data_IF_639414774449
#
_entry.id   IF_639414774449
#
_cell.length_a   1.000
_cell.length_b   1.000
_cell.length_c   1.000
_cell.angle_alpha   90.00
_cell.angle_beta   90.00
_cell.angle_gamma   90.00
#
_symmetry.space_group_name_H-M   'P 1'
#
loop_
_entity.id
_entity.type
_entity.pdbx_description
1 polymer ?
#
# COMPACT_ATOMS: atom_id res chain seq x y z
N UNK A 1 27.07 6.87 -60.51
CA UNK A 1 26.22 5.62 -60.30
C UNK A 1 26.68 4.43 -59.30
N UNK A 2 25.95 4.94 -58.08
CA UNK A 2 24.61 4.33 -57.72
C UNK A 2 24.76 2.80 -57.39
N UNK A 3 24.25 2.72 -55.85
CA UNK A 3 23.44 1.58 -55.51
C UNK A 3 24.45 0.39 -54.34
N UNK A 4 24.43 0.32 -53.29
CA UNK A 4 23.27 0.22 -52.01
C UNK A 4 24.04 0.22 -50.50
N UNK A 5 22.96 1.13 -49.66
CA UNK A 5 22.23 0.70 -48.69
C UNK A 5 21.59 -0.38 -48.10
N UNK A 6 21.83 -0.61 -47.00
CA UNK A 6 20.31 -0.95 -45.93
C UNK A 6 20.75 -0.62 -44.35
N UNK A 7 20.46 0.45 -43.85
CA UNK A 7 20.48 0.65 -42.37
C UNK A 7 18.78 1.05 -41.87
N UNK A 8 18.05 0.18 -41.35
CA UNK A 8 16.85 0.70 -40.73
C UNK A 8 15.85 -0.57 -40.57
N UNK A 9 15.62 -0.10 -39.05
CA UNK A 9 14.93 -1.58 -38.77
C UNK A 9 14.48 -0.81 -36.69
N UNK A 10 14.27 0.23 -36.45
CA UNK A 10 13.59 0.64 -35.48
C UNK A 10 12.53 1.44 -35.54
N UNK A 11 11.43 0.58 -34.22
CA UNK A 11 10.47 1.54 -34.09
C UNK A 11 8.58 1.13 -34.41
N UNK A 12 7.95 1.13 -33.58
CA UNK A 12 6.31 1.29 -34.06
C UNK A 12 5.27 -0.01 -34.36
N UNK A 13 5.09 -0.62 -32.94
CA UNK A 13 3.71 -1.27 -32.81
C UNK A 13 2.84 -0.70 -31.90
N UNK A 14 2.16 0.25 -31.61
CA UNK A 14 1.24 1.02 -31.05
C UNK A 14 -0.05 0.88 -31.27
N UNK A 15 -1.23 0.99 -31.04
CA UNK A 15 -2.73 0.93 -31.52
C UNK A 15 -3.50 -0.25 -32.03
N UNK A 16 -4.60 -1.31 -31.38
CA UNK A 16 -5.37 -1.74 -32.13
C UNK A 16 -6.40 -1.70 -30.57
N UNK A 17 -7.25 -0.71 -30.14
CA UNK A 17 -8.84 -0.48 -29.67
C UNK A 17 -9.07 0.31 -30.40
N UNK A 18 -9.69 -0.03 -31.52
CA UNK A 18 -11.48 0.67 -31.93
C UNK A 18 -12.07 -0.42 -32.06
N UNK A 19 -13.37 0.00 -31.64
CA UNK A 19 -14.89 -0.47 -32.27
C UNK A 19 -15.56 -2.26 -31.73
N UNK A 20 -16.17 -2.28 -31.88
CA UNK A 20 -17.69 -1.55 -31.42
C UNK A 20 -18.66 -1.86 -30.83
N UNK A 21 -19.28 -0.88 -30.05
CA UNK A 21 -20.89 -1.14 -29.76
C UNK A 21 -21.89 -2.02 -30.30
N UNK A 22 -22.20 -3.09 -30.44
CA UNK A 22 -23.20 -3.55 -30.95
C UNK A 22 -24.58 -3.80 -29.67
N UNK A 23 -25.43 -3.09 -29.63
CA UNK A 23 -26.33 -3.46 -28.77
C UNK A 23 -27.56 -4.55 -29.66
N UNK A 24 -27.84 -5.50 -28.53
CA UNK A 24 -28.17 -6.64 -28.59
C UNK A 24 -29.56 -6.70 -27.45
N UNK A 25 -30.37 -6.50 -27.47
CA UNK A 25 -32.05 -6.56 -26.55
C UNK A 25 -31.96 -7.58 -27.16
N UNK A 26 -31.99 -8.44 -25.53
CA UNK A 26 -33.37 -10.02 -25.83
C UNK A 26 -33.78 -9.92 -23.99
N UNK A 27 -35.50 -10.23 -24.35
CA UNK A 27 -36.68 -10.10 -23.27
C UNK A 27 -36.71 -11.34 -22.50
N UNK A 28 -36.27 -11.24 -21.51
CA UNK A 28 -36.83 -12.17 -20.67
C UNK A 28 -37.84 -11.35 -19.85
N UNK A 29 -39.23 -12.39 -19.33
CA UNK A 29 -40.35 -12.27 -18.58
C UNK A 29 -40.16 -12.98 -17.47
N UNK A 30 -41.06 -12.20 -16.89
CA UNK A 30 -41.65 -12.37 -15.42
C UNK A 30 -41.89 -14.07 -14.96
N UNK A 31 -41.89 -14.34 -13.65
CA UNK A 31 -42.56 -15.61 -13.49
C UNK A 31 -42.06 -15.81 -12.05
N UNK A 32 -42.65 -16.07 -10.64
CA UNK A 32 -42.24 -15.91 -9.62
C UNK A 32 -42.35 -17.59 -9.08
N UNK A 33 -41.38 -17.79 -7.71
CA UNK A 33 -42.34 -18.42 -6.97
C UNK A 33 -41.24 -18.74 -5.21
N UNK A 34 -42.29 -18.01 -4.21
CA UNK A 34 -42.06 -18.43 -3.00
C UNK A 34 -40.97 -19.35 -2.28
N UNK A 35 -40.42 -18.53 -1.09
CA UNK A 35 -40.74 -19.36 0.23
C UNK A 35 -40.45 -20.33 0.70
N UNK A 36 -39.58 -20.82 1.65
CA UNK A 36 -39.72 -21.54 2.76
C UNK A 36 -39.21 -21.46 3.93
N UNK A 37 -39.28 -20.26 5.28
CA UNK A 37 -38.55 -20.34 6.53
C UNK A 37 -38.59 -22.01 7.31
N UNK A 38 -37.62 -22.53 7.92
CA UNK A 38 -37.79 -22.60 9.61
C UNK A 38 -36.16 -23.17 9.50
N UNK A 39 -36.18 -22.24 10.82
CA UNK A 39 -36.79 -22.42 12.28
C UNK A 39 -35.87 -23.92 12.93
N UNK A 40 -35.24 -24.19 13.93
CA UNK A 40 -35.42 -24.43 15.06
C UNK A 40 -34.11 -24.92 15.68
N UNK A 41 -34.25 -24.09 16.72
CA UNK A 41 -33.26 -24.34 17.81
C UNK A 41 -33.92 -25.66 18.64
N UNK A 42 -32.72 -26.20 19.40
CA UNK A 42 -33.20 -25.79 20.92
C UNK A 42 -32.19 -26.15 21.62
N UNK A 43 -32.21 -24.76 22.61
CA UNK A 43 -32.18 -24.72 24.09
C UNK A 43 -31.20 -26.33 24.51
N UNK A 44 -30.20 -26.09 25.52
CA UNK A 44 -29.50 -25.31 26.59
C UNK A 44 -28.69 -26.10 27.09
N UNK A 45 -28.07 -25.49 28.14
CA UNK A 45 -27.41 -25.61 29.37
C UNK A 45 -26.38 -24.78 29.98
N UNK A 46 -26.58 -24.03 31.06
CA UNK A 46 -25.57 -23.36 32.14
C UNK A 46 -24.56 -24.33 32.68
N UNK A 47 -23.45 -24.05 32.63
CA UNK A 47 -22.72 -23.81 34.18
C UNK A 47 -22.04 -23.10 33.83
N UNK A 48 -21.62 -22.26 35.70
CA UNK A 48 -20.63 -21.43 36.04
C UNK A 48 -20.62 -21.58 37.49
N UNK A 49 -19.44 -21.06 38.08
CA UNK A 49 -18.00 -20.95 38.39
C UNK A 49 -17.40 -21.52 39.29
N UNK A 50 -16.29 -21.58 39.36
CA UNK A 50 -15.80 -20.94 40.17
C UNK A 50 -14.00 -21.29 40.37
N UNK A 51 -12.70 -20.54 40.12
CA UNK A 51 -12.50 -19.69 41.26
C UNK A 51 -10.74 -19.19 40.93
N UNK A 52 -10.78 -17.58 41.47
CA UNK A 52 -9.77 -16.81 42.01
C UNK A 52 -8.32 -17.57 42.18
N UNK A 53 -7.26 -16.53 41.88
CA UNK A 53 -6.63 -15.57 42.69
C UNK A 53 -5.42 -15.02 41.91
N UNK A 54 -5.36 -13.54 41.92
CA UNK A 54 -4.00 -13.20 41.66
C UNK A 54 -3.42 -13.05 43.32
N UNK A 55 -2.21 -12.51 43.11
CA UNK A 55 -1.78 -11.90 44.31
C UNK A 55 -0.70 -10.78 43.62
N UNK A 56 -0.68 -9.54 43.97
CA UNK A 56 -0.40 -8.07 43.79
C UNK A 56 0.95 -8.04 45.10
N UNK A 57 1.28 -7.24 44.97
CA UNK A 57 2.71 -6.16 45.90
C UNK A 57 4.09 -6.34 45.56
N UNK A 58 4.66 -5.24 45.40
CA UNK A 58 4.98 -4.10 46.07
C UNK A 58 6.31 -2.95 45.80
N UNK A 59 5.73 -1.83 46.04
CA UNK A 59 6.30 -0.74 46.00
C UNK A 59 7.91 -0.42 46.93
N UNK A 60 8.62 0.52 46.58
CA UNK A 60 8.99 1.77 47.12
C UNK A 60 10.67 1.62 46.36
N UNK A 61 11.26 2.84 46.14
CA UNK A 61 11.63 4.27 46.39
C UNK A 61 12.66 4.70 46.97
N UNK A 62 13.54 5.62 47.18
CA UNK A 62 14.78 6.05 47.45
C UNK A 62 15.82 6.98 46.58
N UNK A 63 15.80 8.03 45.95
CA UNK A 63 16.35 9.40 46.29
C UNK A 63 17.69 9.15 47.47
N UNK A 64 18.26 9.27 46.66
CA UNK A 64 19.63 10.31 46.89
C UNK A 64 20.07 11.21 45.94
N UNK A 65 20.49 12.51 46.65
CA UNK A 65 21.10 13.80 46.35
C UNK A 65 22.64 14.02 47.49
N UNK A 66 23.24 14.76 46.72
CA UNK A 66 24.61 15.07 47.42
C UNK A 66 25.78 14.63 46.37
N UNK A 67 26.17 15.78 45.56
CA UNK A 67 27.21 17.00 45.28
C UNK A 67 28.63 16.80 45.43
N UNK A 68 29.22 17.68 44.17
CA UNK A 68 30.05 18.68 43.68
C UNK A 68 31.21 17.97 44.02
N UNK A 69 32.24 17.16 42.96
CA UNK A 69 33.16 17.55 42.72
C UNK A 69 33.98 17.91 41.26
N UNK A 70 34.08 18.84 41.29
CA UNK A 70 35.11 19.49 39.75
C UNK A 70 36.27 18.66 39.82
N UNK A 71 36.82 17.83 38.59
CA UNK A 71 37.97 17.77 37.95
C UNK A 71 38.04 17.15 36.45
N UNK A 72 38.53 18.61 35.46
CA UNK A 72 38.66 17.76 34.79
C UNK A 72 39.91 17.22 34.59
N UNK A 73 40.30 16.29 33.65
CA UNK A 73 41.37 16.33 32.44
C UNK A 73 41.00 15.89 31.25
N UNK A 74 41.24 16.30 30.53
CA UNK A 74 41.62 15.83 28.63
C UNK A 74 41.23 14.99 28.00
N UNK A 75 40.24 15.65 26.83
CA UNK A 75 40.18 15.60 25.94
C UNK A 75 41.11 14.43 24.94
N UNK A 76 40.02 13.03 25.02
CA UNK A 76 40.00 11.95 24.02
C UNK A 76 38.81 11.99 23.38
N UNK A 77 38.68 12.34 22.07
CA UNK A 77 37.19 12.59 21.60
C UNK A 77 37.30 10.87 21.12
N UNK A 78 36.13 10.54 21.75
CA UNK A 78 35.61 8.88 21.18
C UNK A 78 35.47 9.34 20.08
N UNK A 79 35.64 8.47 18.83
CA UNK A 79 35.18 8.92 17.48
C UNK A 79 33.42 8.41 17.80
N UNK A 80 32.73 8.87 16.92
CA UNK A 80 31.51 8.89 17.40
C UNK A 80 31.25 7.55 16.57
N UNK A 81 30.70 6.35 17.19
CA UNK A 81 29.82 5.39 16.20
C UNK A 81 28.86 5.76 15.41
N UNK A 82 29.29 5.88 14.16
CA UNK A 82 27.84 5.93 13.59
C UNK A 82 26.91 4.70 13.94
N UNK A 83 26.13 5.35 14.44
CA UNK A 83 24.79 4.35 15.05
C UNK A 83 24.61 3.34 13.91
N UNK A 84 24.51 2.13 14.72
CA UNK A 84 24.24 0.64 13.72
C UNK A 84 22.73 1.00 12.86
N UNK A 85 22.22 2.13 13.25
CA UNK A 85 20.87 2.47 12.41
C UNK A 85 20.84 3.24 11.34
N UNK A 86 22.62 4.28 10.76
CA UNK A 86 22.46 5.16 9.72
C UNK A 86 22.36 4.42 8.66
N UNK A 87 22.36 3.37 8.42
CA UNK A 87 22.33 2.92 7.13
C UNK A 87 21.62 1.57 6.70
N UNK A 88 20.50 1.39 7.67
CA UNK A 88 19.48 0.28 7.11
C UNK A 88 18.37 0.69 6.11
N UNK A 89 17.79 -0.49 5.42
CA UNK A 89 16.81 -0.61 4.39
C UNK A 89 16.23 -1.63 4.99
N UNK A 90 15.05 -1.36 4.57
CA UNK A 90 13.57 -2.10 4.93
C UNK A 90 13.66 -3.21 3.69
N UNK A 91 13.53 -4.79 3.45
CA UNK A 91 13.82 -5.84 2.63
C UNK A 91 12.26 -6.47 3.49
N UNK A 92 11.21 -6.64 2.22
CA UNK A 92 10.19 -7.44 2.31
C UNK A 92 9.80 -7.69 1.20
N UNK A 93 9.22 -9.45 1.46
CA UNK A 93 9.32 -9.86 0.56
C UNK A 93 7.97 -10.92 1.11
N UNK A 94 6.77 -10.54 0.04
CA UNK A 94 5.76 -10.96 0.48
C UNK A 94 4.62 -11.92 -0.81
N UNK A 95 4.02 -12.23 -0.70
CA UNK A 95 2.86 -12.97 -1.88
C UNK A 95 1.75 -12.81 -1.63
N UNK A 96 0.98 -12.92 -2.60
CA UNK A 96 -0.89 -12.62 -2.97
C UNK A 96 -1.30 -11.15 -2.23
N UNK A 97 -0.23 -10.17 -2.40
CA UNK A 97 -0.49 -8.62 -2.17
C UNK A 97 -0.59 -8.76 -0.87
N UNK A 98 0.96 -9.05 -0.29
CA UNK A 98 1.06 -9.20 1.44
C UNK A 98 0.63 -10.07 2.28
N UNK A 99 -0.62 -11.09 1.98
CA UNK A 99 -0.98 -11.63 2.55
C UNK A 99 -0.37 -12.32 3.58
N UNK A 100 1.22 -13.25 2.73
CA UNK A 100 2.08 -13.91 3.27
C UNK A 100 3.30 -13.60 3.42
N UNK A 101 3.75 -13.13 4.57
CA UNK A 101 5.34 -12.56 4.59
C UNK A 101 6.23 -13.57 4.41
N UNK A 102 7.00 -13.79 3.43
CA UNK A 102 8.07 -14.60 3.40
C UNK A 102 9.64 -14.08 3.79
N UNK A 103 9.77 -12.80 3.55
CA UNK A 103 10.75 -11.96 4.35
C UNK A 103 10.65 -10.59 4.83
N UNK A 104 10.95 -9.82 6.36
CA UNK A 104 10.49 -8.81 6.23
C UNK A 104 11.31 -8.45 7.56
N UNK A 105 12.87 -7.78 6.77
CA UNK A 105 13.99 -7.37 8.10
C UNK A 105 14.31 -5.98 7.53
N UNK A 106 14.51 -4.59 8.25
CA UNK A 106 15.78 -4.43 8.14
C UNK A 106 16.79 -4.65 8.67
N UNK A 107 17.58 -4.36 7.24
CA UNK A 107 18.82 -5.11 7.05
C UNK A 107 19.66 -4.06 6.43
N UNK A 108 21.25 -4.32 6.51
CA UNK A 108 21.87 -3.24 6.26
C UNK A 108 22.24 -3.18 4.99
N UNK A 109 22.36 -1.55 4.12
CA UNK A 109 22.18 -1.33 2.74
C UNK A 109 23.57 -1.63 1.98
N UNK A 110 24.78 -1.56 2.88
CA UNK A 110 25.83 -1.81 2.53
C UNK A 110 26.70 -0.98 0.86
N UNK A 111 25.98 0.17 0.44
CA UNK A 111 26.13 0.49 -0.57
C UNK A 111 25.68 -0.14 -2.16
N UNK A 112 25.14 -1.20 -1.31
CA UNK A 112 24.34 -2.27 -2.73
C UNK A 112 23.19 -1.80 -3.71
N UNK A 113 22.90 -2.38 -4.84
CA UNK A 113 21.48 -1.72 -5.19
C UNK A 113 20.60 -2.63 -4.57
N UNK A 114 19.29 -2.64 -5.04
CA UNK A 114 18.36 -2.99 -4.39
C UNK A 114 18.12 -4.90 -4.77
N UNK A 115 18.67 -4.88 -6.01
CA UNK A 115 18.91 -6.38 -6.58
C UNK A 115 20.28 -7.23 -5.54
N UNK A 116 21.67 -6.80 -5.74
CA UNK A 116 22.34 -7.21 -4.62
C UNK A 116 22.17 -7.38 -3.11
N UNK A 117 21.41 -6.52 -2.75
CA UNK A 117 20.67 -6.47 -1.62
C UNK A 117 19.92 -7.66 -1.46
N UNK A 118 18.95 -7.84 -2.08
CA UNK A 118 18.17 -9.02 -2.42
C UNK A 118 18.79 -10.06 -2.08
N UNK A 119 19.50 -10.61 -3.02
CA UNK A 119 20.58 -12.20 -3.49
C UNK A 119 21.73 -11.85 -1.89
N UNK A 120 21.99 -10.51 -1.42
CA UNK A 120 22.90 -11.05 -0.36
C UNK A 120 21.83 -11.56 0.92
N UNK A 121 20.56 -11.54 1.27
CA UNK A 121 19.91 -12.18 2.09
C UNK A 121 18.90 -13.42 1.80
N UNK A 122 18.52 -13.70 0.64
CA UNK A 122 17.85 -14.80 -0.07
C UNK A 122 18.31 -15.27 -1.22
N UNK A 123 18.03 -16.68 -1.50
CA UNK A 123 18.03 -17.27 -2.46
C UNK A 123 17.29 -17.09 -3.87
N UNK A 124 17.91 -16.12 -4.63
CA UNK A 124 17.51 -15.18 -6.03
C UNK A 124 18.33 -16.09 -7.60
N UNK A 125 16.99 -16.65 -8.31
CA UNK A 125 17.86 -16.69 -9.32
C UNK A 125 17.53 -15.75 -10.47
N UNK A 126 18.29 -15.57 -11.29
CA UNK A 126 17.82 -14.87 -12.04
C UNK A 126 17.35 -15.05 -13.45
N UNK A 127 16.98 -14.50 -14.48
CA UNK A 127 16.36 -14.84 -16.00
C UNK A 127 17.12 -13.37 -16.89
N UNK A 128 17.17 -13.39 -18.23
CA UNK A 128 17.45 -12.63 -19.16
C UNK A 128 19.13 -11.75 -18.58
N UNK A 129 19.58 -12.64 -18.61
CA UNK A 129 21.39 -11.86 -18.14
C UNK A 129 21.51 -10.99 -17.05
N UNK A 130 20.66 -10.86 -15.93
CA UNK A 130 20.35 -11.01 -14.54
C UNK A 130 19.78 -9.84 -14.29
N UNK A 131 19.43 -9.34 -14.98
CA UNK A 131 18.32 -7.99 -14.90
C UNK A 131 16.75 -8.63 -14.31
N UNK A 132 15.92 -9.49 -14.17
CA UNK A 132 14.87 -10.16 -14.00
C UNK A 132 15.11 -10.83 -12.85
N UNK A 133 14.66 -10.80 -11.99
CA UNK A 133 14.14 -12.10 -10.50
C UNK A 133 13.38 -12.90 -11.49
N UNK A 134 13.72 -14.16 -11.20
CA UNK A 134 13.55 -15.43 -11.92
C UNK A 134 12.17 -16.07 -10.68
N UNK A 135 13.42 -15.78 -9.52
CA UNK A 135 12.87 -16.56 -8.33
C UNK A 135 13.57 -16.22 -6.86
N UNK A 136 12.76 -16.52 -5.93
CA UNK A 136 13.07 -15.98 -4.60
C UNK A 136 12.56 -17.07 -3.71
N UNK A 137 13.96 -17.27 -3.00
CA UNK A 137 13.65 -18.66 -1.77
C UNK A 137 12.71 -20.25 -2.68
N UNK A 138 13.11 -20.36 -4.09
CA UNK A 138 12.51 -21.52 -4.29
C UNK A 138 11.56 -21.10 -4.93
N UNK A 139 10.29 -20.14 -4.50
CA UNK A 139 8.55 -19.28 -5.35
C UNK A 139 9.55 -19.02 -6.64
N UNK A 140 8.78 -20.06 -8.10
CA UNK A 140 10.05 -19.12 -9.12
C UNK A 140 8.46 -18.54 -9.90
N UNK A 141 8.46 -17.65 -11.04
CA UNK A 141 7.91 -16.91 -11.93
C UNK A 141 7.28 -18.16 -12.87
N UNK A 142 5.58 -17.96 -12.42
CA UNK A 142 4.99 -18.59 -12.94
C UNK A 142 5.18 -18.35 -15.32
N UNK A 143 5.59 -17.01 -15.11
CA UNK A 143 5.16 -16.96 -16.38
C UNK A 143 6.48 -17.44 -17.48
N UNK A 144 7.70 -17.52 -17.14
CA UNK A 144 8.91 -17.81 -17.32
C UNK A 144 9.04 -19.35 -18.23
N UNK A 145 7.93 -20.19 -17.70
CA UNK A 145 7.87 -21.75 -18.22
C UNK A 145 8.16 -21.57 -19.77
N UNK A 146 7.92 -23.25 -19.84
CA UNK A 146 7.17 -23.39 -21.39
C UNK A 146 6.26 -22.81 -21.65
N UNK A 147 6.04 -22.58 -23.05
CA UNK A 147 4.63 -21.99 -23.86
C UNK A 147 3.74 -22.87 -23.79
N UNK A 148 2.43 -22.29 -23.60
CA UNK A 148 1.81 -23.47 -22.94
C UNK A 148 0.94 -24.11 -21.66
N UNK A 149 2.05 -23.16 -20.58
CA UNK A 149 2.17 -23.89 -19.03
C UNK A 149 2.47 -22.54 -18.65
N UNK A 150 2.26 -21.48 -18.89
CA UNK A 150 2.20 -20.08 -18.55
C UNK A 150 1.46 -19.83 -17.78
N UNK A 151 1.24 -19.54 -16.13
CA UNK A 151 0.51 -18.56 -15.59
C UNK A 151 1.54 -17.40 -15.27
N UNK A 152 -0.17 -16.71 -15.37
CA UNK A 152 0.00 -15.13 -14.87
C UNK A 152 0.69 -14.85 -13.86
N UNK A 153 1.30 -15.37 -12.59
CA UNK A 153 2.01 -15.09 -11.73
C UNK A 153 3.66 -14.46 -12.09
N UNK A 154 4.02 -13.37 -10.78
CA UNK A 154 5.29 -13.31 -11.11
C UNK A 154 5.98 -12.38 -10.21
N UNK A 155 7.40 -12.31 -10.38
CA UNK A 155 7.84 -10.91 -9.10
C UNK A 155 7.32 -9.54 -9.59
N UNK A 156 6.59 -8.86 -8.39
CA UNK A 156 7.31 -7.14 -8.56
C UNK A 156 7.62 -6.26 -7.58
N UNK A 157 8.40 -5.58 -8.22
CA UNK A 157 9.44 -5.13 -7.68
C UNK A 157 8.65 -3.43 -7.25
N UNK A 158 8.46 -3.30 -6.12
CA UNK A 158 7.93 -1.96 -5.61
C UNK A 158 9.44 -1.59 -4.74
N UNK A 159 9.38 0.03 -5.03
CA UNK A 159 10.30 0.43 -3.99
C UNK A 159 9.62 1.94 -3.52
N UNK A 160 10.46 1.77 -2.05
CA UNK A 160 9.50 3.26 -1.69
C UNK A 160 7.66 3.34 -2.00
N UNK A 161 7.08 2.35 -2.36
CA UNK A 161 5.75 2.52 -2.18
C UNK A 161 5.09 2.52 -3.95
N UNK A 162 6.21 2.51 -4.71
CA UNK A 162 5.60 2.42 -6.21
C UNK A 162 6.53 1.28 -7.33
N UNK A 163 5.53 0.58 -7.59
CA UNK A 163 5.57 -0.15 -8.73
C UNK A 163 7.07 0.39 -9.43
N UNK A 164 8.30 -0.41 -9.50
CA UNK A 164 9.58 0.35 -10.45
C UNK A 164 9.38 0.53 -11.19
N UNK A 165 10.07 1.67 -12.27
CA UNK A 165 9.63 1.73 -13.31
C UNK A 165 11.38 1.30 -14.47
N UNK A 166 11.80 0.61 -13.63
CA UNK A 166 13.75 0.07 -14.24
C UNK A 166 13.75 -0.94 -12.98
N UNK A 167 14.90 -1.97 -13.59
CA UNK A 167 15.45 -3.05 -12.58
C UNK A 167 15.88 -2.61 -11.45
N UNK A 168 15.31 -3.76 -10.64
CA UNK A 168 16.10 -3.34 -9.03
C UNK A 168 17.82 -3.16 -8.97
N UNK A 169 18.63 -3.87 -9.70
CA UNK A 169 20.22 -3.49 -10.10
C UNK A 169 20.71 -1.93 -10.45
N UNK A 170 19.35 -1.54 -10.85
CA UNK A 170 19.74 0.33 -10.98
C UNK A 170 19.32 1.05 -9.86
N UNK A 171 18.83 0.49 -8.73
CA UNK A 171 17.95 1.08 -7.69
C UNK A 171 19.49 1.26 -6.49
N UNK A 172 20.02 2.62 -6.75
CA UNK A 172 20.55 2.80 -5.73
C UNK A 172 20.03 2.89 -4.32
N UNK A 173 20.27 2.25 -3.19
CA UNK A 173 19.79 2.68 -1.85
C UNK A 173 19.94 3.47 -0.55
N UNK A 174 19.17 4.35 -0.09
CA UNK A 174 19.76 4.96 0.82
C UNK A 174 19.11 4.39 2.34
N UNK A 175 19.61 4.89 3.44
CA UNK A 175 18.72 4.74 4.80
C UNK A 175 17.46 5.09 4.74
N UNK A 176 16.93 4.10 5.41
CA UNK A 176 15.22 4.48 5.14
C UNK A 176 14.39 4.05 4.26
N UNK A 177 15.20 3.43 2.82
CA UNK A 177 14.27 3.32 1.96
C UNK A 177 13.89 1.84 2.07
N UNK A 178 12.74 1.23 1.33
CA UNK A 178 11.69 0.16 1.69
C UNK A 178 12.18 -0.44 0.08
N UNK A 179 12.57 -2.05 0.09
CA UNK A 179 12.86 -2.79 -1.03
C UNK A 179 11.58 -3.67 -1.02
N UNK A 180 10.65 -3.79 -1.56
CA UNK A 180 9.41 -4.56 -1.68
C UNK A 180 9.32 -5.26 -2.72
N UNK A 181 8.87 -6.75 -2.54
CA UNK A 181 9.18 -7.85 -3.95
C UNK A 181 8.09 -8.76 -3.45
N UNK A 182 7.00 -8.43 -4.28
CA UNK A 182 5.32 -9.65 -3.90
C UNK A 182 5.10 -10.50 -5.19
N UNK A 183 5.24 -11.77 -4.94
CA UNK A 183 4.54 -12.59 -5.92
C UNK A 183 3.28 -12.88 -5.91
N UNK A 184 2.24 -12.13 -7.17
CA UNK A 184 0.48 -12.48 -7.17
C UNK A 184 0.15 -12.35 -8.68
N UNK A 185 -0.80 -12.87 -8.80
CA UNK A 185 -1.33 -12.82 -9.68
C UNK A 185 -1.71 -11.71 -10.52
N UNK A 186 -1.28 -11.53 -11.66
CA UNK A 186 -1.35 -10.08 -12.78
C UNK A 186 -2.51 -10.47 -14.18
N UNK A 187 -3.34 -11.57 -13.68
CA UNK A 187 -4.20 -12.44 -15.26
C UNK A 187 -5.35 -11.22 -15.52
N UNK A 188 -5.85 -11.27 -14.48
CA UNK A 188 -7.34 -10.11 -14.27
C UNK A 188 -6.67 -8.89 -15.15
N UNK A 189 -5.45 -8.82 -15.69
CA UNK A 189 -4.63 -7.19 -16.14
C UNK A 189 -4.67 -6.37 -14.89
N UNK A 190 -5.10 -7.03 -13.95
CA UNK A 190 -4.74 -5.91 -12.96
C UNK A 190 -3.59 -5.11 -12.81
N UNK A 191 -3.51 -3.80 -12.73
CA UNK A 191 -2.16 -3.54 -12.42
C UNK A 191 -2.22 -2.09 -11.22
N UNK A 192 -1.65 -2.31 -10.63
CA UNK A 192 -1.02 -2.22 -9.02
C UNK A 192 0.11 -1.19 -8.77
N UNK A 193 -0.15 0.30 -9.38
CA UNK A 193 1.04 1.50 -9.53
C UNK A 193 1.85 1.72 -8.47
N UNK A 194 0.90 2.00 -7.15
CA UNK A 194 1.62 2.30 -6.30
C UNK A 194 0.41 1.39 -4.94
N UNK A 195 1.56 1.27 -3.55
CA UNK A 195 0.98 0.91 -2.30
C UNK A 195 1.40 1.47 -1.15
N UNK A 196 0.37 0.75 -0.07
CA UNK A 196 0.38 2.24 1.15
C UNK A 196 1.53 0.93 1.99
N UNK A 197 2.04 -0.13 1.81
CA UNK A 197 2.84 -0.72 2.79
C UNK A 197 4.06 -0.23 2.80
N UNK A 198 4.49 0.79 1.88
CA UNK A 198 6.39 1.16 2.32
C UNK A 198 6.20 2.56 2.89
N UNK A 199 4.69 2.48 3.96
CA UNK A 199 4.95 3.90 4.32
C UNK A 199 5.82 4.29 5.96
N UNK A 200 6.49 5.07 5.61
CA UNK A 200 6.21 6.71 5.25
C UNK A 200 6.56 7.09 3.86
N UNK A 201 6.84 5.98 3.29
CA UNK A 201 7.54 6.04 1.54
C UNK A 201 6.45 6.20 0.92
N UNK A 202 6.14 6.90 -0.11
CA UNK A 202 6.93 8.14 -0.74
C UNK A 202 6.70 9.56 -0.09
N UNK A 203 6.33 9.68 1.19
CA UNK A 203 5.55 10.60 1.93
C UNK A 203 7.32 11.73 2.06
N UNK A 204 7.96 11.49 2.86
CA UNK A 204 9.37 11.92 3.06
C UNK A 204 9.82 12.59 2.66
N UNK A 205 9.75 12.93 1.51
CA UNK A 205 10.48 14.18 0.68
C UNK A 205 9.28 15.03 0.61
N UNK A 206 8.23 15.38 1.07
CA UNK A 206 7.49 15.98 1.05
C UNK A 206 6.02 15.45 0.26
N UNK A 207 5.14 16.20 0.64
CA UNK A 207 3.60 15.33 0.39
C UNK A 207 2.66 16.91 0.13
N UNK A 208 1.73 17.11 -0.79
CA UNK A 208 0.35 17.54 -0.74
C UNK A 208 -0.50 17.23 0.08
N UNK A 209 -0.96 17.38 1.36
CA UNK A 209 -2.15 16.67 2.17
C UNK A 209 -3.76 17.52 1.36
N UNK A 210 -3.90 16.93 0.66
CA UNK A 210 -5.48 17.49 -0.03
C UNK A 210 -6.78 17.47 0.66
N UNK A 211 -7.48 18.23 1.10
CA UNK A 211 -8.92 17.69 2.00
C UNK A 211 -9.87 18.12 1.24
N UNK A 212 -11.36 17.66 1.52
CA UNK A 212 -12.45 18.33 1.22
C UNK A 212 -12.70 19.06 2.56
N UNK A 213 -13.44 19.91 2.17
CA UNK A 213 -14.58 21.00 3.09
C UNK A 213 -14.19 20.77 4.60
N UNK A 214 -15.21 19.46 4.79
CA UNK A 214 -15.46 19.14 6.10
C UNK A 214 -14.58 18.04 6.58
N UNK A 215 -13.51 18.24 6.04
CA UNK A 215 -12.04 17.00 6.91
C UNK A 215 -10.72 18.24 6.97
N UNK A 216 -11.17 19.80 7.31
CA UNK A 216 -10.25 20.35 7.03
C UNK A 216 -9.20 20.20 8.37
N UNK A 217 -10.42 20.39 9.74
CA UNK A 217 -9.85 20.19 11.07
C UNK A 217 -8.85 18.63 11.18
N UNK A 218 -9.52 17.38 10.66
CA UNK A 218 -9.22 15.77 11.02
C UNK A 218 -7.36 16.56 9.83
N UNK A 219 -6.91 16.97 8.64
CA UNK A 219 -6.23 17.17 7.96
C UNK A 219 -4.66 17.97 8.41
N UNK A 220 -5.66 19.02 9.68
CA UNK A 220 -4.45 19.36 10.53
C UNK A 220 -4.08 18.58 11.60
N UNK A 221 -4.80 17.52 12.06
CA UNK A 221 -4.49 16.49 13.04
C UNK A 221 -3.30 15.94 11.98
N UNK A 222 -3.58 15.56 11.44
CA UNK A 222 -2.96 14.32 10.46
C UNK A 222 -1.42 14.93 9.45
N UNK A 223 -1.62 16.03 9.32
CA UNK A 223 -0.39 16.97 9.34
C UNK A 223 0.58 16.75 10.78
N UNK A 224 0.36 16.93 11.87
CA UNK A 224 0.51 16.50 13.29
C UNK A 224 1.07 15.08 13.49
N UNK A 225 0.42 14.25 12.89
CA UNK A 225 0.86 12.95 12.67
C UNK A 225 2.32 12.49 12.29
N UNK A 226 1.53 12.72 10.67
CA UNK A 226 2.75 12.92 10.01
C UNK A 226 3.73 13.66 10.13
N UNK A 227 3.64 14.45 10.91
CA UNK A 227 5.54 15.38 11.56
C UNK A 227 6.01 13.81 12.52
N UNK A 228 5.36 13.34 13.07
CA UNK A 228 5.82 12.12 14.04
C UNK A 228 6.39 11.29 13.65
N UNK A 229 5.48 11.26 11.97
CA UNK A 229 6.19 10.29 11.10
C UNK A 229 7.28 10.23 10.56
N UNK A 230 8.23 11.69 10.77
CA UNK A 230 9.54 12.22 9.97
C UNK A 230 9.23 12.87 8.77
N UNK A 231 7.77 13.03 8.77
CA UNK A 231 7.40 13.48 6.91
C UNK A 231 6.60 15.02 7.15
N UNK A 232 8.30 15.82 7.30
CA UNK A 232 8.56 17.28 7.62
C UNK A 232 8.06 18.24 6.66
N UNK A 233 7.96 17.98 5.82
CA UNK A 233 7.27 19.00 4.60
C UNK A 233 5.93 18.24 4.24
N UNK A 234 4.71 19.07 5.07
CA UNK A 234 3.52 18.92 4.30
C UNK A 234 2.80 20.27 3.92
N UNK A 235 2.16 20.09 2.47
CA UNK A 235 1.35 21.56 1.83
C UNK A 235 0.51 20.83 2.08
N UNK A 236 -0.75 21.89 3.19
CA UNK A 236 -2.09 21.25 3.44
C UNK A 236 -2.62 22.62 2.39
N UNK A 237 -3.54 22.20 2.01
CA UNK A 237 -4.68 22.78 0.73
C UNK A 237 -6.08 21.94 0.78
N UNK A 238 -7.10 22.85 0.03
CA UNK A 238 -8.50 22.33 -0.62
C UNK A 238 -8.20 21.16 -1.32
N UNK A 239 -8.91 19.98 -2.13
CA UNK A 239 -8.45 19.08 -3.13
C UNK A 239 -9.53 19.38 -3.67
N UNK A 240 -8.97 19.36 -5.04
CA UNK A 240 -9.56 20.43 -6.59
C UNK A 240 -9.06 18.84 -7.60
N UNK A 241 -9.35 18.91 -8.60
CA UNK A 241 -8.91 18.51 -9.61
C UNK A 241 -7.62 18.62 -10.18
N UNK A 242 -7.08 19.68 -10.13
CA UNK A 242 -5.71 20.37 -10.51
C UNK A 242 -4.99 19.70 -9.57
N UNK A 243 -4.72 19.71 -8.30
CA UNK A 243 -4.17 19.18 -7.30
C UNK A 243 -3.91 17.23 -7.48
N UNK A 244 -5.28 16.91 -7.99
CA UNK A 244 -5.41 15.30 -8.30
C UNK A 244 -4.58 15.34 -9.51
N UNK A 245 -4.71 15.70 -10.49
CA UNK A 245 -4.26 15.71 -11.92
C UNK A 245 -2.82 15.91 -12.03
N UNK A 246 -2.46 17.20 -11.55
CA UNK A 246 -1.33 17.74 -12.40
C UNK A 246 -0.34 17.37 -11.02
N UNK A 247 -0.05 16.63 -10.09
CA UNK A 247 0.82 16.27 -9.09
C UNK A 247 1.91 16.39 -9.24
N UNK A 248 2.76 17.46 -8.70
CA UNK A 248 4.48 18.14 -8.90
C UNK A 248 5.38 16.69 -7.70
N UNK A 249 4.14 16.10 -6.56
CA UNK A 249 5.06 15.78 -5.56
C UNK A 249 3.69 14.60 -5.49
N UNK A 250 4.33 13.71 -4.04
CA UNK A 250 2.86 13.02 -3.52
C UNK A 250 1.91 13.65 -3.20
N UNK A 251 0.48 13.28 -3.53
CA UNK A 251 -0.42 13.64 -2.77
C UNK A 251 -1.29 13.18 -2.10
N UNK A 252 -2.20 13.07 -1.02
CA UNK A 252 -2.80 12.43 -0.23
C UNK A 252 -4.42 13.16 -0.21
N UNK A 253 -5.73 12.88 -0.71
CA UNK A 253 -6.69 13.14 -0.65
C UNK A 253 -7.53 12.39 0.52
N UNK A 254 -7.32 13.47 1.68
CA UNK A 254 -8.39 13.00 2.64
C UNK A 254 -9.80 13.88 2.84
N UNK A 255 -11.21 13.07 3.00
CA UNK A 255 -12.26 13.57 2.69
C UNK A 255 -13.13 12.21 3.10
N UNK A 256 -14.34 13.18 3.13
CA UNK A 256 -15.55 12.33 3.22
C UNK A 256 -15.55 11.96 1.45
N UNK A 257 -16.50 10.58 1.73
CA UNK A 257 -16.81 9.92 0.52
C UNK A 257 -17.40 10.66 -0.56
N UNK A 258 -18.33 11.16 0.12
CA UNK A 258 -19.58 12.37 -1.20
C UNK A 258 -18.57 13.60 -1.42
N UNK A 259 -17.80 13.78 -0.66
CA UNK A 259 -17.10 15.36 -1.37
C UNK A 259 -15.96 15.23 -1.85
N UNK A 260 -15.30 14.15 -1.71
CA UNK A 260 -14.18 13.81 -2.84
C UNK A 260 -14.69 13.06 -4.18
N UNK A 261 -15.37 12.47 -4.02
CA UNK A 261 -16.88 11.89 -5.19
C UNK A 261 -16.87 13.38 -6.03
N UNK A 262 -17.65 13.87 -5.39
CA UNK A 262 -17.82 15.19 -6.18
C UNK A 262 -16.56 15.86 -7.24
N UNK A 263 -15.36 15.34 -6.82
CA UNK A 263 -14.17 16.03 -8.25
C UNK A 263 -14.62 14.81 -9.07
N UNK A 264 -14.71 15.43 -10.34
CA UNK A 264 -14.31 14.26 -11.82
C UNK A 264 -13.16 13.51 -11.63
N UNK A 265 -11.91 14.03 -11.25
CA UNK A 265 -10.78 13.15 -10.98
C UNK A 265 -10.70 12.39 -10.19
N UNK A 266 -11.75 12.20 -9.26
CA UNK A 266 -11.81 11.07 -8.23
C UNK A 266 -12.30 9.84 -8.52
N UNK A 267 -13.96 10.29 -9.35
CA UNK A 267 -14.99 9.35 -10.24
C UNK A 267 -13.98 8.93 -11.47
N UNK A 268 -13.38 9.62 -12.64
CA UNK A 268 -12.42 8.54 -13.49
C UNK A 268 -11.61 8.08 -12.87
N UNK A 269 -10.90 7.86 -10.99
CA UNK A 269 -9.74 6.99 -10.99
C UNK A 269 -10.66 6.00 -10.28
N UNK A 270 -11.84 5.80 -9.76
CA UNK A 270 -13.11 5.03 -9.10
C UNK A 270 -13.65 4.18 -9.85
N UNK A 271 -13.88 4.42 -11.28
CA UNK A 271 -14.50 3.70 -12.15
C UNK A 271 -13.73 2.50 -13.29
N UNK A 272 -12.46 3.02 -12.70
CA UNK A 272 -11.13 2.00 -13.62
C UNK A 272 -10.15 1.34 -12.70
N UNK A 273 -11.11 0.60 -11.46
CA UNK A 273 -10.54 -0.20 -10.73
C UNK A 273 -8.85 -1.31 -11.36
N UNK A 274 -9.01 -1.67 -12.62
CA UNK A 274 -7.82 -2.28 -13.08
C UNK A 274 -7.33 -1.79 -13.76
N UNK A 275 -7.52 -0.27 -13.95
CA UNK A 275 -6.06 0.55 -14.32
C UNK A 275 -5.66 0.82 -13.62
N UNK A 276 -6.10 1.86 -12.19
CA UNK A 276 -5.82 2.16 -10.99
C UNK A 276 -5.23 1.52 -9.81
N UNK A 277 -5.59 -0.04 -9.85
CA UNK A 277 -5.13 -0.69 -8.41
C UNK A 277 -6.02 -0.38 -7.54
N UNK A 278 -6.66 0.18 -7.58
CA UNK A 278 -7.64 0.34 -6.31
C UNK A 278 -8.48 -0.60 -5.94
N UNK A 279 -8.45 -1.04 -4.75
CA UNK A 279 -8.90 -2.53 -4.49
C UNK A 279 -10.38 -2.44 -3.91
N UNK A 280 -10.96 -0.65 -3.52
CA UNK A 280 -12.23 -0.61 -2.98
C UNK A 280 -13.10 0.76 -4.03
N UNK A 281 -14.07 0.21 -4.18
CA UNK A 281 -14.28 1.68 -5.03
C UNK A 281 -15.48 2.53 -4.22
N UNK A 282 -15.45 3.82 -4.03
CA UNK A 282 -16.94 4.70 -3.73
C UNK A 282 -17.86 4.17 -4.18
N UNK A 283 -18.89 4.32 -3.68
CA UNK A 283 -20.10 4.07 -4.21
C UNK A 283 -21.31 4.64 -3.26
N UNK A 284 -22.69 5.09 -4.31
CA UNK A 284 -23.40 6.08 -3.04
C UNK A 284 -23.99 5.29 -1.39
N UNK A 285 -23.42 3.82 -1.70
CA UNK A 285 -24.53 3.00 -0.92
C UNK A 285 -23.12 2.28 0.50
N UNK A 286 -21.71 3.33 0.20
CA UNK A 286 -20.67 2.91 0.88
C UNK A 286 -19.22 2.48 0.05
N UNK A 287 -18.47 1.49 0.93
CA UNK A 287 -17.34 1.06 0.34
C UNK A 287 -17.48 -0.40 -0.30
N UNK A 288 -17.38 -0.12 -1.55
CA UNK A 288 -17.09 -1.78 -2.72
C UNK A 288 -15.95 -2.23 -2.62
N UNK A 289 -15.36 -3.65 -1.68
CA UNK A 289 -14.15 -4.05 -1.80
C UNK A 289 -14.42 -4.86 -2.67
N UNK A 290 -13.01 -4.82 -3.31
CA UNK A 290 -12.54 -5.88 -4.40
C UNK A 290 -11.73 -7.22 -3.78
N UNK A 291 -11.33 -8.22 -4.80
CA UNK A 291 -10.53 -9.28 -4.78
C UNK A 291 -9.92 -8.97 -5.41
N UNK A 292 -8.66 -9.40 -5.99
CA UNK A 292 -6.78 -9.87 -6.48
C UNK A 292 -7.78 -9.86 -7.92
N UNK A 293 -8.83 -9.87 -8.38
CA UNK A 293 -9.65 -10.20 -10.10
C UNK A 293 -10.24 -8.97 -10.03
N UNK A 294 -10.18 -8.20 -9.16
CA UNK A 294 -11.11 -6.43 -9.63
C UNK A 294 -12.71 -7.28 -9.34
N UNK A 295 -13.21 -8.61 -9.17
CA UNK A 295 -14.28 -8.53 -8.71
C UNK A 295 -14.88 -8.30 -7.30
N UNK A 296 -16.10 -8.07 -7.32
CA UNK A 296 -17.13 -7.56 -5.76
C UNK A 296 -16.96 -8.47 -4.76
N UNK A 297 -16.53 -8.67 -4.08
CA UNK A 297 -16.45 -9.16 -2.89
C UNK A 297 -17.41 -8.68 -1.67
N UNK A 298 -17.41 -7.49 -0.72
CA UNK A 298 -18.56 -6.77 0.11
C UNK A 298 -18.58 -5.51 -0.31
N UNK A 299 -19.63 -4.84 0.32
CA UNK A 299 -19.86 -3.85 0.40
C UNK A 299 -19.67 -3.60 2.30
N UNK A 300 -19.53 -2.34 2.36
CA UNK A 300 -18.99 -2.07 3.39
C UNK A 300 -20.08 -0.72 4.00
N UNK A 301 -20.79 -0.63 4.46
CA UNK A 301 -21.95 0.10 5.00
C UNK A 301 -21.76 1.12 6.25
N UNK A 302 -22.30 1.92 6.61
CA UNK A 302 -22.53 2.42 8.14
C UNK A 302 -21.27 3.17 8.52
N UNK A 303 -21.78 4.23 9.79
CA UNK A 303 -20.86 5.19 9.86
C UNK A 303 -19.34 4.87 10.81
N UNK A 304 -18.33 5.68 11.10
CA UNK A 304 -16.96 5.33 11.24
C UNK A 304 -15.91 4.45 10.62
N UNK A 305 -16.61 4.07 9.33
CA UNK A 305 -15.57 3.65 8.11
C UNK A 305 -14.51 4.59 7.59
N UNK A 306 -13.52 3.90 7.08
CA UNK A 306 -12.54 4.60 6.47
C UNK A 306 -11.59 3.67 5.37
N UNK A 307 -11.42 4.15 3.93
CA UNK A 307 -10.69 3.44 3.35
C UNK A 307 -9.61 4.36 2.91
N UNK A 308 -8.37 3.46 2.96
CA UNK A 308 -7.20 4.05 2.70
C UNK A 308 -6.57 2.92 1.66
N UNK A 309 -5.73 3.77 0.48
CA UNK A 309 -5.18 3.03 -0.83
C UNK A 309 -4.13 4.07 -1.49
N UNK A 310 -3.34 3.62 -2.36
CA UNK A 310 -2.65 4.91 -3.39
C UNK A 310 -3.15 3.81 -4.56
N UNK A 311 -2.52 4.93 -5.81
CA UNK A 311 -2.35 5.14 -7.19
C UNK A 311 -1.43 5.45 -7.51
N UNK A 312 -1.16 5.25 -9.23
CA UNK A 312 -0.15 6.60 -9.52
C UNK A 312 -0.35 6.08 -10.95
N UNK A 313 0.26 7.16 -11.72
CA UNK A 313 0.14 7.48 -13.47
C UNK A 313 0.32 6.40 -13.83
N UNK A 314 1.48 5.35 -13.40
CA UNK A 314 1.91 4.59 -13.75
C UNK A 314 3.20 3.84 -13.49
N UNK A 315 3.98 3.03 -13.90
CA UNK A 315 5.17 2.39 -13.04
C UNK A 315 6.52 3.15 -12.95
N UNK A 316 7.04 3.39 -12.35
CA UNK A 316 8.10 4.33 -11.77
C UNK A 316 7.33 5.82 -11.72
N UNK A 317 6.42 6.66 -11.49
CA UNK A 317 6.16 7.34 -10.79
C UNK A 317 6.70 7.68 -9.71
N UNK A 318 6.89 9.20 -9.69
CA UNK A 318 7.12 9.47 -8.58
C UNK A 318 6.55 10.09 -7.40
N UNK A 319 5.28 10.53 -7.98
CA UNK A 319 4.34 11.40 -7.64
C UNK A 319 2.83 10.67 -6.95
N UNK A 320 2.74 9.23 -6.37
CA UNK A 320 1.49 8.60 -6.18
C UNK A 320 0.90 9.36 -5.75
N UNK A 321 -0.63 9.26 -5.63
CA UNK A 321 -1.90 9.51 -5.53
C UNK A 321 -2.38 8.64 -4.23
N UNK A 322 -2.56 8.93 -2.80
CA UNK A 322 -3.30 7.82 -1.72
C UNK A 322 -4.48 8.65 -1.56
N UNK A 323 -5.22 7.97 -1.77
CA UNK A 323 -7.17 8.00 -1.16
C UNK A 323 -7.15 7.34 0.35
N UNK A 324 -7.83 8.85 1.33
CA UNK A 324 -8.19 8.47 2.44
C UNK A 324 -9.72 8.55 2.55
N UNK A 325 -10.96 7.96 1.95
CA UNK A 325 -12.16 8.35 1.48
C UNK A 325 -12.34 7.32 3.08
N UNK A 326 -13.31 8.46 3.55
CA UNK A 326 -14.26 8.44 5.05
C UNK A 326 -15.89 8.65 5.16
N UNK A 327 -16.39 7.78 5.72
CA UNK A 327 -17.82 8.21 5.81
C UNK A 327 -18.53 9.32 6.59
N UNK A 328 -17.85 9.43 7.94
CA UNK A 328 -18.02 10.51 8.74
C UNK A 328 -17.07 10.69 9.70
N UNK A 329 -17.14 12.25 10.79
CA UNK A 329 -15.99 12.85 11.77
C UNK A 329 -15.04 11.14 12.56
N UNK A 330 -16.27 10.02 12.58
CA UNK A 330 -15.29 9.33 13.21
C UNK A 330 -14.50 8.16 12.39
N UNK A 331 -14.85 8.55 10.95
CA UNK A 331 -13.85 7.10 9.84
C UNK A 331 -12.80 8.60 9.95
N UNK A 332 -12.54 10.08 9.78
CA UNK A 332 -11.57 10.70 9.87
C UNK A 332 -10.73 10.82 11.02
N UNK A 333 -11.54 10.60 12.24
CA UNK A 333 -10.56 10.16 13.56
C UNK A 333 -9.93 8.79 13.31
N UNK A 334 -10.05 7.94 12.57
CA UNK A 334 -9.55 6.56 12.42
C UNK A 334 -8.61 6.63 11.54
N UNK A 335 -8.85 6.97 10.58
CA UNK A 335 -8.05 7.10 9.52
C UNK A 335 -7.34 8.05 9.82
N UNK A 336 -7.06 9.19 10.34
CA UNK A 336 -5.92 9.71 11.38
C UNK A 336 -5.26 9.42 12.36
N UNK A 337 -6.18 8.65 13.36
CA UNK A 337 -5.55 7.58 13.97
C UNK A 337 -4.14 6.39 13.99
N UNK A 338 -4.94 5.85 12.44
CA UNK A 338 -4.29 4.38 11.40
C UNK A 338 -2.60 5.45 10.98
N UNK A 339 -2.84 6.44 10.42
CA UNK A 339 -2.07 7.13 9.70
C UNK A 339 -0.40 7.68 11.00
N UNK A 340 -1.01 7.52 11.75
CA UNK A 340 -0.48 8.51 12.80
C UNK A 340 0.86 7.33 13.78
N UNK A 341 -0.09 5.92 13.35
CA UNK A 341 0.40 5.15 14.10
C UNK A 341 1.49 4.37 13.40
N UNK A 342 2.74 4.85 12.43
CA UNK A 342 3.57 4.40 12.78
C UNK A 342 3.62 3.17 11.10
N UNK A 343 4.32 2.36 10.88
CA UNK A 343 4.44 1.25 9.88
C UNK A 343 3.17 0.85 9.88
N UNK A 344 2.93 0.31 8.37
CA UNK A 344 1.86 -0.21 7.69
C UNK A 344 2.34 -1.76 7.72
N UNK A 345 0.94 -2.27 8.14
CA UNK A 345 1.26 -4.04 8.38
C UNK A 345 1.00 -4.81 6.48
N UNK A 346 2.39 -5.72 6.23
CA UNK A 346 2.46 -6.08 5.20
C UNK A 346 1.07 -6.69 4.42
N UNK A 347 0.45 -7.30 5.46
CA UNK A 347 -1.18 -7.66 4.76
C UNK A 347 -2.04 -6.40 4.04
N UNK A 348 -1.66 -4.80 4.68
CA UNK A 348 -2.65 -4.10 4.13
C UNK A 348 -2.10 -3.19 3.29
N UNK A 349 -0.63 -3.84 2.62
CA UNK A 349 0.00 -3.20 1.88
C UNK A 349 -0.65 -2.21 0.39
N UNK A 350 -1.83 -2.78 0.02
CA UNK A 350 -2.25 -2.37 -1.22
C UNK A 350 -3.42 -1.49 -1.02
N UNK A 351 -4.14 -1.41 0.15
CA UNK A 351 -5.16 -1.07 0.81
C UNK A 351 -5.77 -1.54 2.14
N UNK A 352 -6.12 -0.44 2.85
CA UNK A 352 -6.53 -1.18 4.51
C UNK A 352 -8.24 -0.46 4.16
N UNK A 353 -9.54 -1.11 4.60
CA UNK A 353 -10.69 -0.68 5.03
C UNK A 353 -10.94 -0.85 6.49
N UNK A 354 -10.88 0.52 7.13
CA UNK A 354 -10.98 0.73 8.94
C UNK A 354 -12.80 0.51 8.86
N UNK A 355 -12.96 0.11 10.43
CA UNK A 355 -14.53 -0.49 10.43
C UNK A 355 -14.21 0.14 11.67
N UNK A 356 -15.52 0.33 12.95
CA UNK A 356 -15.69 0.29 14.08
C UNK A 356 -15.03 -1.09 14.81
N UNK A 357 -15.31 -2.13 14.33
CA UNK A 357 -15.01 -3.55 14.67
C UNK A 357 -13.82 -4.29 14.31
N UNK A 358 -12.86 -3.46 13.82
CA UNK A 358 -11.39 -3.85 13.43
C UNK A 358 -11.21 -3.01 12.18
N UNK A 359 -10.50 -3.55 10.97
CA UNK A 359 -9.84 -3.60 9.40
C UNK A 359 -9.85 -4.45 8.93
N UNK A 360 -10.02 -4.65 7.39
CA UNK A 360 -10.35 -5.12 6.46
C UNK A 360 -8.97 -4.97 5.63
N UNK A 361 -7.86 -6.14 5.29
CA UNK A 361 -6.92 -5.59 4.38
C UNK A 361 -7.21 -6.05 3.16
N UNK A 362 -6.72 -4.94 1.98
CA UNK A 362 -7.22 -4.93 0.23
C UNK A 362 -6.11 -5.44 -0.47
N UNK A 363 -6.29 -6.51 -1.13
CA UNK A 363 -7.52 -6.77 -1.86
C UNK A 363 -8.01 -7.87 -0.92
N UNK A 364 -9.46 -8.37 -0.76
CA UNK A 364 -9.66 -9.30 -0.39
C UNK A 364 -9.16 -10.30 -0.37
N UNK A 365 -9.12 -11.69 -0.23
CA UNK A 365 -9.11 -13.43 -0.16
C UNK A 365 -9.43 -13.45 -1.96
#
# INVERSE_FOLDING_TARGET
>A
MRKKSILAGFLIIILLLAGCSLSQEASVSDGPTQTKSAVNEPVGNERKPDNNKVPESAQSAGKDLAESSTSEPKSETPAAGKSDFEEKVRLVVTRDYGKVIMFNQWVSAQQQDALNLTVAHLEVKTSYGGSFINSINGLESGYTGKIGKREKFDWFFYFNGVLAGRGAGDVKLKSGDVVWWDYHDWGSSTFTPAMIGAFPHPLTNGVVLAYSASAKDAAGRLVTGLGKQGIKQVQLQEATNEVINNRQRPVIVLGLREEIMALPAIRALNSNPQRTGLFCSFTDSGFRLLNAAMQEGRIVAGGGCACIEATATGMGATNPLWLVAVEDERGLERAVNYLSQGSINPDCAWGVMLEPQGLTPLPLP
#
